data_IF_938055756923
#
_entry.id   IF_938055756923
#
_cell.length_a   1.000
_cell.length_b   1.000
_cell.length_c   1.000
_cell.angle_alpha   90.00
_cell.angle_beta   90.00
_cell.angle_gamma   90.00
#
_symmetry.space_group_name_H-M   'P 1'
#
loop_
_entity.id
_entity.type
_entity.pdbx_description
1 polymer ?
#
# COMPACT_ATOMS: atom_id res chain seq x y z
N UNK A 1 15.50 -11.07 -20.43
CA UNK A 1 16.05 -10.88 -19.22
C UNK A 1 15.35 -9.55 -18.63
N UNK A 2 14.94 -8.10 -18.85
CA UNK A 2 14.49 -7.20 -18.68
C UNK A 2 12.76 -7.77 -18.52
N UNK A 3 12.27 -8.44 -19.70
CA UNK A 3 10.84 -8.68 -20.07
C UNK A 3 10.40 -9.88 -18.87
N UNK A 4 11.13 -11.07 -18.44
CA UNK A 4 10.43 -11.60 -17.79
C UNK A 4 10.22 -11.21 -16.20
N UNK A 5 11.40 -10.25 -15.48
CA UNK A 5 11.17 -9.34 -14.38
C UNK A 5 10.20 -8.21 -14.32
N UNK A 6 10.28 -7.81 -15.59
CA UNK A 6 8.78 -7.14 -15.41
C UNK A 6 7.28 -7.83 -15.40
N UNK A 7 7.14 -8.69 -16.23
CA UNK A 7 5.99 -10.09 -16.07
C UNK A 7 5.81 -10.45 -14.92
N UNK A 8 7.04 -10.65 -14.24
CA UNK A 8 6.78 -11.36 -12.73
C UNK A 8 6.22 -10.05 -11.87
N UNK A 9 6.96 -9.16 -12.27
CA UNK A 9 6.79 -7.78 -11.01
C UNK A 9 5.43 -7.78 -11.03
N UNK A 10 4.87 -7.29 -12.44
CA UNK A 10 3.47 -7.32 -12.50
C UNK A 10 2.15 -8.90 -11.99
N UNK A 11 2.95 -9.48 -12.29
CA UNK A 11 1.83 -10.96 -11.21
C UNK A 11 2.24 -10.43 -9.86
N UNK A 12 2.98 -10.30 -9.16
CA UNK A 12 3.26 -9.54 -7.84
C UNK A 12 2.63 -8.90 -7.51
N UNK A 13 2.50 -7.91 -8.07
CA UNK A 13 2.12 -6.55 -7.27
C UNK A 13 0.13 -6.96 -7.50
N UNK A 14 -0.33 -8.01 -8.71
CA UNK A 14 -1.56 -8.57 -8.48
C UNK A 14 -2.25 -9.96 -7.66
N UNK A 15 -1.09 -10.28 -6.98
CA UNK A 15 -1.58 -11.04 -5.89
C UNK A 15 -1.17 -10.52 -4.96
N UNK A 16 -0.46 -9.45 -4.30
CA UNK A 16 -0.26 -8.73 -2.79
C UNK A 16 -1.74 -7.93 -3.19
N UNK A 17 -2.17 -7.40 -4.31
CA UNK A 17 -3.80 -6.39 -4.63
C UNK A 17 -4.69 -7.55 -3.82
N UNK A 18 -4.47 -8.92 -4.30
CA UNK A 18 -5.65 -10.07 -3.46
C UNK A 18 -5.68 -10.37 -2.27
N UNK A 19 -4.53 -10.09 -2.21
CA UNK A 19 -4.10 -10.75 -0.52
C UNK A 19 -4.81 -9.30 0.72
N UNK A 20 -4.57 -7.98 0.30
CA UNK A 20 -5.48 -6.72 0.75
C UNK A 20 -6.14 -6.92 0.59
N UNK A 21 -6.69 -7.38 -0.04
CA UNK A 21 -8.29 -7.47 -1.05
C UNK A 21 -8.96 -8.40 0.36
N UNK A 22 -8.20 -9.87 0.21
CA UNK A 22 -8.88 -10.49 1.22
C UNK A 22 -9.07 -9.94 3.04
N UNK A 23 -7.88 -8.96 3.21
CA UNK A 23 -7.62 -8.15 4.59
C UNK A 23 -8.62 -7.66 4.87
N UNK A 24 -9.17 -6.37 3.69
CA UNK A 24 -10.41 -5.62 3.82
C UNK A 24 -11.75 -6.55 4.17
N UNK A 25 -11.94 -7.72 3.08
CA UNK A 25 -13.14 -8.15 3.59
C UNK A 25 -13.22 -8.66 5.01
N UNK A 26 -11.96 -9.38 5.57
CA UNK A 26 -11.66 -10.02 6.47
C UNK A 26 -12.06 -8.96 7.74
N UNK A 27 -11.54 -7.16 7.79
CA UNK A 27 -12.08 -6.27 8.49
C UNK A 27 -13.14 -6.03 8.82
N UNK A 28 -14.05 -6.10 7.26
CA UNK A 28 -15.92 -5.21 7.42
C UNK A 28 -16.40 -6.49 8.01
N UNK A 29 -15.95 -8.01 7.55
CA UNK A 29 -16.83 -9.15 7.83
C UNK A 29 -17.59 -8.98 9.07
N UNK A 30 -17.21 -8.76 10.20
CA UNK A 30 -17.47 -8.74 11.65
C UNK A 30 -18.90 -7.30 11.80
N UNK A 31 -18.73 -6.34 10.96
CA UNK A 31 -19.37 -5.16 11.05
C UNK A 31 -20.68 -5.69 10.54
N UNK A 32 -20.48 -6.28 8.98
CA UNK A 32 -21.73 -6.61 8.02
C UNK A 32 -22.27 -8.38 8.55
N UNK A 33 -21.95 -8.89 9.64
CA UNK A 33 -22.76 -9.68 10.69
C UNK A 33 -22.85 -10.80 9.89
N UNK A 34 -21.71 -11.07 8.74
CA UNK A 34 -21.66 -12.65 8.44
C UNK A 34 -19.44 -13.18 8.63
N UNK A 35 -19.70 -14.52 8.82
CA UNK A 35 -18.22 -14.88 8.74
C UNK A 35 -17.87 -15.71 8.01
N UNK A 36 -16.83 -15.09 7.36
CA UNK A 36 -16.48 -15.62 5.89
C UNK A 36 -15.08 -16.45 6.83
N UNK A 37 -15.20 -17.63 6.65
CA UNK A 37 -14.09 -19.01 6.69
C UNK A 37 -13.29 -18.46 5.64
N UNK A 38 -11.63 -18.78 5.94
CA UNK A 38 -10.39 -18.03 5.16
C UNK A 38 -10.72 -19.20 3.72
N UNK A 39 -11.06 -20.38 3.63
CA UNK A 39 -11.40 -20.76 2.34
C UNK A 39 -12.34 -20.08 1.50
N UNK A 40 -13.49 -19.58 2.17
CA UNK A 40 -14.71 -19.18 1.40
C UNK A 40 -13.76 -17.62 0.98
N UNK A 41 -12.93 -16.59 1.67
CA UNK A 41 -12.52 -15.40 0.99
C UNK A 41 -11.38 -15.94 0.38
N UNK A 42 -10.60 -16.74 0.30
CA UNK A 42 -9.67 -17.38 -1.67
C UNK A 42 -10.34 -17.08 -1.98
N UNK A 43 -11.64 -18.42 -2.43
CA UNK A 43 -12.78 -18.45 -3.17
C UNK A 43 -12.92 -17.18 -3.80
N UNK A 44 -13.79 -16.29 -2.90
CA UNK A 44 -14.22 -14.99 -3.72
C UNK A 44 -12.59 -14.17 -4.18
N UNK A 45 -11.78 -14.23 -3.52
CA UNK A 45 -10.41 -13.60 -4.35
C UNK A 45 -10.13 -13.90 -5.32
N UNK A 46 -10.22 -15.65 -5.84
CA UNK A 46 -9.49 -16.09 -7.39
C UNK A 46 -10.94 -15.32 -8.11
N UNK A 47 -12.35 -15.48 -7.72
CA UNK A 47 -13.06 -15.50 -8.66
C UNK A 47 -13.20 -13.60 -8.96
N UNK A 48 -13.04 -13.02 -7.88
CA UNK A 48 -12.44 -11.25 -8.30
C UNK A 48 -11.54 -11.33 -9.35
N UNK A 49 -10.43 -12.07 -9.12
CA UNK A 49 -9.63 -12.08 -9.91
C UNK A 49 -9.53 -12.08 -11.19
N UNK A 50 -10.62 -13.73 -11.89
CA UNK A 50 -10.69 -14.13 -12.71
C UNK A 50 -11.77 -12.68 -13.58
N UNK A 51 -13.07 -12.36 -12.81
CA UNK A 51 -13.57 -10.60 -13.37
C UNK A 51 -12.62 -10.04 -13.91
N UNK A 52 -11.75 -9.40 -13.23
CA UNK A 52 -10.51 -8.37 -13.49
C UNK A 52 -9.90 -9.06 -14.50
N UNK A 53 -9.54 -9.79 -14.54
CA UNK A 53 -8.59 -10.51 -15.89
C UNK A 53 -9.40 -10.50 -17.26
N UNK A 54 -10.74 -10.78 -16.86
CA UNK A 54 -12.07 -10.50 -17.98
C UNK A 54 -11.69 -9.23 -18.53
N UNK A 55 -12.06 -8.04 -17.55
CA UNK A 55 -12.46 -6.96 -18.06
C UNK A 55 -11.08 -6.38 -18.15
N UNK A 56 -9.94 -6.59 -17.92
CA UNK A 56 -8.88 -6.24 -18.28
C UNK A 56 -8.54 -6.66 -20.01
N UNK A 57 -9.01 -7.78 -20.32
CA UNK A 57 -8.99 -8.34 -21.75
C UNK A 57 -10.11 -7.58 -22.79
N UNK A 58 -10.79 -7.19 -22.06
CA UNK A 58 -12.09 -6.38 -22.56
C UNK A 58 -11.91 -4.82 -23.49
N UNK A 59 -10.64 -4.35 -22.41
CA UNK A 59 -9.66 -3.40 -23.25
C UNK A 59 -10.16 -2.01 -22.62
N UNK A 60 -10.27 -1.54 -21.29
CA UNK A 60 -10.86 -0.35 -20.55
C UNK A 60 -10.28 0.72 -20.95
N UNK A 61 -10.80 1.56 -22.05
CA UNK A 61 -10.22 2.83 -23.03
C UNK A 61 -10.29 3.86 -22.07
N UNK A 62 -10.02 4.07 -20.80
CA UNK A 62 -10.37 5.64 -20.04
C UNK A 62 -9.91 5.48 -18.37
N UNK A 63 -8.82 4.60 -18.27
CA UNK A 63 -8.57 4.18 -16.78
C UNK A 63 -7.53 5.68 -15.92
N UNK A 64 -7.24 6.12 -16.88
CA UNK A 64 -6.94 7.85 -16.15
C UNK A 64 -7.77 8.54 -15.57
N UNK A 65 -8.41 8.85 -16.09
CA UNK A 65 -9.70 9.88 -15.44
C UNK A 65 -10.73 9.04 -14.35
N UNK A 66 -10.59 7.64 -14.01
CA UNK A 66 -11.18 7.20 -12.99
C UNK A 66 -9.84 6.85 -11.73
N UNK A 67 -9.10 6.65 -12.07
CA UNK A 67 -7.91 6.48 -11.67
C UNK A 67 -7.85 7.66 -10.15
N UNK A 68 -7.63 8.46 -10.93
CA UNK A 68 -7.08 10.13 -10.31
C UNK A 68 -8.13 10.30 -9.30
N UNK A 69 -9.42 9.93 -9.17
CA UNK A 69 -10.51 10.47 -7.89
C UNK A 69 -10.25 9.35 -7.03
N UNK A 70 -10.15 8.17 -7.63
CA UNK A 70 -10.12 7.37 -6.32
C UNK A 70 -8.99 7.29 -5.26
N UNK A 71 -7.66 7.27 -6.05
CA UNK A 71 -6.12 7.71 -5.31
C UNK A 71 -6.68 8.55 -4.19
N UNK A 72 -6.93 9.86 -4.75
CA UNK A 72 -7.22 11.30 -3.92
C UNK A 72 -8.00 11.01 -2.97
N UNK A 73 -9.25 10.44 -3.11
CA UNK A 73 -9.79 10.18 -2.11
C UNK A 73 -9.50 8.80 -1.28
N UNK A 74 -8.84 8.11 -1.33
CA UNK A 74 -8.51 7.02 -0.52
C UNK A 74 -7.05 7.34 0.01
N UNK A 75 -6.29 8.51 -0.44
CA UNK A 75 -5.02 9.09 0.37
C UNK A 75 -6.31 9.81 1.26
N UNK A 76 -6.42 10.92 0.92
CA UNK A 76 -7.45 11.56 1.79
C UNK A 76 -8.16 10.57 3.24
N UNK A 77 -8.65 9.63 2.81
CA UNK A 77 -9.44 8.91 3.90
C UNK A 77 -8.45 8.47 4.62
N UNK A 78 -7.68 7.71 4.03
CA UNK A 78 -6.24 7.26 5.26
C UNK A 78 -5.76 8.48 6.38
N UNK A 79 -5.57 9.80 5.36
CA UNK A 79 -5.14 10.60 6.15
C UNK A 79 -6.06 11.15 7.49
N UNK A 80 -7.38 11.11 6.69
CA UNK A 80 -8.11 11.84 8.13
C UNK A 80 -8.57 10.50 9.22
N UNK A 81 -8.57 9.35 8.73
CA UNK A 81 -8.19 8.72 9.66
C UNK A 81 -6.85 8.69 10.84
N UNK A 82 -5.74 8.96 10.24
CA UNK A 82 -4.74 9.11 11.02
C UNK A 82 -4.58 10.64 11.74
N UNK A 83 -5.84 11.71 11.52
CA UNK A 83 -5.75 12.66 12.22
C UNK A 83 -7.18 12.62 13.29
N UNK A 84 -7.84 11.29 13.00
CA UNK A 84 -9.14 10.83 14.06
C UNK A 84 -7.84 10.35 15.53
N UNK A 85 -7.27 9.58 14.59
CA UNK A 85 -6.26 8.67 15.34
C UNK A 85 -5.35 9.51 16.43
N UNK A 86 -5.00 10.66 16.18
CA UNK A 86 -4.66 11.66 16.90
C UNK A 86 -5.48 12.51 17.81
N UNK A 87 -6.79 12.24 17.48
CA UNK A 87 -7.82 12.87 18.75
C UNK A 87 -8.26 11.69 19.42
N UNK A 88 -7.70 10.76 19.36
CA UNK A 88 -8.20 9.92 20.28
C UNK A 88 -7.90 9.60 21.61
N UNK A 89 -8.19 9.63 22.91
CA UNK A 89 -7.54 9.59 24.00
C UNK A 89 -6.85 8.53 24.49
N UNK A 90 -7.29 7.45 23.83
CA UNK A 90 -5.78 6.18 24.13
C UNK A 90 -4.70 6.61 23.28
N UNK A 91 -4.33 7.56 22.27
CA UNK A 91 -3.07 8.31 21.75
C UNK A 91 -2.00 7.97 22.32
N UNK A 92 -0.71 7.27 22.57
CA UNK A 92 0.58 7.81 22.91
C UNK A 92 1.32 8.35 21.81
N UNK A 93 1.83 9.61 22.24
CA UNK A 93 2.63 10.28 20.99
C UNK A 93 4.31 9.39 21.46
N UNK A 94 4.10 9.19 21.99
CA UNK A 94 5.57 8.26 22.72
C UNK A 94 6.15 7.03 22.03
N UNK A 95 4.74 6.29 22.01
CA UNK A 95 4.63 5.17 21.44
C UNK A 95 5.56 5.27 20.35
N UNK A 96 5.26 5.47 19.02
CA UNK A 96 5.87 5.21 17.85
C UNK A 96 7.40 5.72 17.36
N UNK A 97 8.06 6.02 18.90
CA UNK A 97 9.39 6.51 18.53
C UNK A 97 10.27 5.72 19.43
N UNK A 98 9.58 5.28 20.87
CA UNK A 98 10.34 4.59 21.86
C UNK A 98 10.88 2.78 21.14
N UNK A 99 11.90 2.74 21.93
CA UNK A 99 12.72 1.58 21.51
C UNK A 99 12.63 -0.17 20.97
N UNK A 100 11.27 -0.35 21.94
CA UNK A 100 10.16 -1.37 21.82
C UNK A 100 9.38 -0.78 20.37
N UNK A 101 8.71 -0.14 20.36
CA UNK A 101 8.10 0.12 18.51
C UNK A 101 9.06 -0.89 17.66
N UNK A 102 10.38 -0.99 17.61
CA UNK A 102 10.98 -1.87 16.77
C UNK A 102 10.85 -3.15 16.87
N UNK A 103 10.98 -4.15 18.04
CA UNK A 103 10.93 -5.32 18.77
C UNK A 103 11.33 -5.54 20.06
N UNK A 104 10.24 -6.40 20.73
CA UNK A 104 10.55 -6.45 22.17
C UNK A 104 12.01 -6.26 22.80
N UNK A 105 12.80 -6.90 21.81
CA UNK A 105 14.25 -7.27 22.12
C UNK A 105 15.13 -6.11 21.77
N UNK A 106 14.71 -4.71 21.21
CA UNK A 106 15.33 -3.45 20.58
C UNK A 106 15.73 -4.12 18.97
N UNK A 107 15.90 -2.71 18.68
CA UNK A 107 16.12 -2.72 17.03
C UNK A 107 17.51 -3.59 16.43
N UNK A 108 18.11 -3.76 17.43
CA UNK A 108 19.92 -4.31 16.89
C UNK A 108 19.57 -6.51 17.06
N UNK A 109 18.74 -5.95 18.09
CA UNK A 109 18.52 -7.30 17.96
C UNK A 109 18.24 -8.45 16.92
N UNK A 110 18.48 -10.41 16.46
CA UNK A 110 17.88 -10.44 15.31
C UNK A 110 16.63 -10.53 15.09
N UNK A 111 15.55 -10.00 15.76
CA UNK A 111 14.31 -9.90 15.59
C UNK A 111 14.29 -8.80 15.24
N UNK A 112 14.82 -7.90 15.45
CA UNK A 112 14.18 -6.35 15.35
C UNK A 112 15.17 -6.30 13.80
N UNK A 113 16.25 -6.46 13.90
CA UNK A 113 16.35 -6.58 12.06
C UNK A 113 16.05 -7.43 11.39
N UNK A 114 15.64 -8.45 11.62
CA UNK A 114 14.71 -9.28 10.57
C UNK A 114 13.14 -8.73 10.40
N UNK A 115 12.56 -7.79 11.48
CA UNK A 115 11.48 -7.21 11.43
C UNK A 115 11.40 -5.92 10.22
N UNK A 116 12.49 -5.66 10.52
CA UNK A 116 13.04 -4.22 9.86
C UNK A 116 13.50 -4.54 8.34
N UNK A 117 13.53 -5.88 7.83
CA UNK A 117 13.82 -5.93 6.67
C UNK A 117 12.61 -6.91 6.21
N UNK A 118 11.82 -7.37 6.70
CA UNK A 118 10.73 -7.31 6.77
C UNK A 118 9.88 -6.53 6.04
N UNK A 119 9.72 -5.29 6.90
CA UNK A 119 9.02 -3.99 6.92
C UNK A 119 9.66 -3.19 5.54
N UNK A 120 10.69 -3.18 5.16
CA UNK A 120 11.37 -2.50 4.13
C UNK A 120 11.30 -3.50 2.61
N UNK A 121 11.24 -4.54 3.05
CA UNK A 121 10.58 -5.56 1.76
C UNK A 121 9.24 -4.98 1.07
N UNK A 122 8.44 -4.73 2.05
CA UNK A 122 6.89 -4.52 1.93
C UNK A 122 7.15 -2.86 0.98
N UNK A 123 7.65 -1.67 2.06
CA UNK A 123 7.84 -0.46 1.64
C UNK A 123 8.70 -0.92 0.01
N UNK A 124 9.33 -1.57 0.36
CA UNK A 124 10.46 -1.32 -1.34
C UNK A 124 9.34 -1.93 -2.33
N UNK A 125 8.40 -2.84 -1.83
CA UNK A 125 7.11 -3.39 -2.98
C UNK A 125 6.22 -1.98 -3.31
N UNK A 126 5.77 -1.41 -2.18
CA UNK A 126 5.03 0.07 -2.69
C UNK A 126 5.64 0.89 -3.62
N UNK A 127 7.24 0.96 -3.41
CA UNK A 127 7.47 2.17 -4.27
C UNK A 127 8.21 1.88 -5.26
N UNK A 128 7.95 0.22 -5.93
CA UNK A 128 7.97 -0.47 -7.03
C UNK A 128 7.24 0.29 -8.58
N UNK A 129 6.25 0.95 -7.99
CA UNK A 129 5.18 1.83 -8.87
C UNK A 129 5.75 2.60 -9.87
N UNK A 130 7.13 3.49 -9.00
CA UNK A 130 8.36 4.63 -9.72
C UNK A 130 8.27 4.50 -11.34
N UNK A 131 8.69 3.31 -11.76
CA UNK A 131 8.70 2.91 -13.08
C UNK A 131 7.36 3.29 -13.92
N UNK A 132 6.31 3.17 -13.45
CA UNK A 132 4.91 3.77 -14.02
C UNK A 132 5.06 5.00 -14.70
N UNK A 133 5.92 6.26 -14.42
CA UNK A 133 6.23 7.42 -14.47
C UNK A 133 7.38 7.69 -15.54
N UNK A 134 8.11 6.60 -15.54
CA UNK A 134 8.94 6.69 -16.92
C UNK A 134 8.22 6.02 -18.32
N UNK A 135 7.26 5.35 -17.72
CA UNK A 135 6.25 4.61 -18.95
C UNK A 135 5.62 5.51 -19.63
N UNK A 136 5.27 6.74 -18.84
CA UNK A 136 4.12 8.03 -19.72
C UNK A 136 5.38 8.90 -20.00
N UNK A 137 6.66 8.97 -20.09
CA UNK A 137 7.81 9.71 -19.85
C UNK A 137 7.54 10.75 -21.70
N UNK A 138 6.55 10.09 -22.33
CA UNK A 138 5.88 10.47 -23.71
C UNK A 138 4.99 11.89 -23.74
N UNK A 139 3.98 11.58 -22.30
CA UNK A 139 3.31 12.74 -22.47
C UNK A 139 3.24 13.95 -21.39
N UNK A 140 4.80 13.79 -20.73
CA UNK A 140 5.50 15.09 -19.56
C UNK A 140 5.62 15.95 -20.77
N UNK A 141 5.42 17.16 -20.64
CA UNK A 141 5.90 18.00 -20.83
C UNK A 141 7.28 18.59 -20.40
N UNK A 142 7.99 19.02 -21.37
CA UNK A 142 9.49 19.03 -20.83
C UNK A 142 10.26 17.21 -20.25
N UNK A 143 10.45 15.94 -20.79
CA UNK A 143 10.81 15.24 -20.33
C UNK A 143 12.12 14.87 -19.71
N UNK A 144 13.15 15.42 -20.21
CA UNK A 144 14.32 15.70 -19.52
C UNK A 144 14.62 16.65 -18.00
N UNK A 145 13.70 17.59 -18.00
CA UNK A 145 13.58 18.02 -16.54
C UNK A 145 12.67 17.85 -16.13
N UNK A 146 11.21 17.41 -16.40
CA UNK A 146 10.11 17.43 -15.22
C UNK A 146 10.42 15.53 -15.21
N UNK A 147 10.56 14.52 -15.93
CA UNK A 147 10.72 13.54 -15.53
C UNK A 147 11.68 13.08 -14.52
N UNK A 148 12.18 13.59 -14.30
CA UNK A 148 13.49 13.60 -12.67
C UNK A 148 12.86 13.87 -11.46
N UNK A 149 12.39 15.10 -12.12
CA UNK A 149 12.07 15.99 -10.76
C UNK A 149 10.15 15.29 -10.69
N UNK A 150 9.55 15.02 -10.96
CA UNK A 150 8.44 14.10 -10.91
C UNK A 150 8.55 12.64 -10.24
N UNK A 151 9.69 12.21 -10.51
CA UNK A 151 10.26 10.87 -10.11
C UNK A 151 10.82 11.03 -8.74
N UNK A 152 10.81 11.97 -7.79
CA UNK A 152 11.31 12.17 -6.76
C UNK A 152 10.55 12.78 -5.97
N UNK A 153 9.83 13.63 -6.67
CA UNK A 153 8.59 14.37 -6.04
C UNK A 153 7.79 12.97 -5.21
N UNK A 154 7.54 11.88 -6.55
CA UNK A 154 6.21 11.12 -6.30
C UNK A 154 7.07 10.36 -4.89
N UNK A 155 8.42 10.00 -4.69
CA UNK A 155 9.06 9.26 -3.79
C UNK A 155 8.78 9.66 -2.61
N UNK A 156 9.35 11.14 -2.56
CA UNK A 156 9.20 12.27 -1.12
C UNK A 156 7.44 12.28 -0.46
N UNK A 157 6.75 12.24 -1.75
CA UNK A 157 5.48 12.56 -1.07
C UNK A 157 4.39 11.09 -0.44
N UNK A 158 5.07 9.90 -1.45
CA UNK A 158 5.04 8.49 -0.79
C UNK A 158 5.67 8.69 0.29
N UNK A 159 7.03 8.82 0.83
CA UNK A 159 7.11 8.59 1.78
C UNK A 159 6.70 9.02 2.80
N UNK A 160 6.66 10.55 2.99
CA UNK A 160 5.88 11.23 4.33
C UNK A 160 4.66 10.45 4.18
N UNK A 161 3.60 10.37 3.82
CA UNK A 161 2.34 9.65 3.34
C UNK A 161 2.46 8.46 4.31
N UNK A 162 3.49 7.35 4.34
CA UNK A 162 3.74 6.44 4.93
C UNK A 162 4.43 6.58 6.49
N UNK A 163 5.02 7.61 6.57
CA UNK A 163 5.53 7.54 8.17
C UNK A 163 4.81 8.33 8.71
N UNK A 164 3.92 9.48 8.30
CA UNK A 164 2.78 9.99 9.18
C UNK A 164 1.40 8.64 9.15
N UNK A 165 1.20 8.05 8.13
CA UNK A 165 0.01 7.10 8.81
C UNK A 165 0.58 5.79 9.53
N UNK A 166 1.76 5.37 8.97
CA UNK A 166 2.46 4.63 9.82
C UNK A 166 2.77 4.78 11.70
N UNK A 167 3.08 6.50 11.90
CA UNK A 167 3.23 7.18 13.17
C UNK A 167 1.63 7.30 13.90
N UNK A 168 0.68 7.85 12.97
CA UNK A 168 -0.53 7.45 13.97
C UNK A 168 -1.15 6.01 13.92
N UNK A 169 -0.58 5.17 13.27
CA UNK A 169 -1.38 4.03 13.46
C UNK A 169 -0.91 3.02 14.72
N UNK A 170 0.57 3.23 15.00
CA UNK A 170 1.29 2.59 15.82
C UNK A 170 1.13 3.25 16.78
N UNK A 171 0.77 4.94 17.16
CA UNK A 171 0.52 5.57 18.29
C UNK A 171 -0.84 5.14 19.76
N UNK A 172 -2.14 4.38 18.25
CA UNK A 172 -3.17 3.66 18.79
C UNK A 172 -3.12 2.28 19.17
N UNK A 173 -2.24 1.70 18.52
CA UNK A 173 -1.87 -0.01 18.92
C UNK A 173 -1.90 -0.10 20.20
N UNK A 174 -2.82 -0.94 20.58
CA UNK A 174 -2.71 -2.21 22.24
C UNK A 174 -1.26 -2.68 22.18
N UNK A 175 -0.57 -3.26 22.87
CA UNK A 175 0.86 -3.73 23.42
C UNK A 175 0.54 -5.38 23.09
#
# INVERSE_FOLDING_TARGET
ISGLGLWASFGLKSAFALIGFSAYIYAVQGSLGFELTENISKIIAIFLLSIIVFINIMGVKSIKRIQFPIVSISVLFVLLLAVLAAMDPSFEWSKPVQSDAFSDDGLFSWNGAVGLGSASAFVFLSFAGVTKIAAVAGEIKSPSENLPRSMIWTLIIATLVYVLISFFLFGLMDP
#
